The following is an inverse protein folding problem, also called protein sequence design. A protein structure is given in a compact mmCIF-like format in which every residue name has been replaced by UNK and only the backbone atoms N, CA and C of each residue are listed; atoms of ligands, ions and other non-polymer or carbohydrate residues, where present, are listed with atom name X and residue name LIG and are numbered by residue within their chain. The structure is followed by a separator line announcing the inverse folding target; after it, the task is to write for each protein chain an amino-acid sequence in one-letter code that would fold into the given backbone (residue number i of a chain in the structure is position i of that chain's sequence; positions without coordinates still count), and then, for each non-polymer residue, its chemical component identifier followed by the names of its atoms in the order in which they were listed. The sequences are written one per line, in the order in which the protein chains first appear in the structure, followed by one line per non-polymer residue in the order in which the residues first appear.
data_IF_496968053872
#
_entry.id   IF_496968053872
#
_cell.length_a   1.000
_cell.length_b   1.000
_cell.length_c   1.000
_cell.angle_alpha   90.00
_cell.angle_beta   90.00
_cell.angle_gamma   90.00
#
_symmetry.space_group_name_H-M   'P 1'
#
loop_
_entity.id
_entity.type
_entity.pdbx_description
1 polymer ?
#
# COMPACT_ATOMS: atom_id res chain seq x y z
N UNK A 1 20.03 10.45 -2.42
CA UNK A 1 19.18 12.11 -2.50
C UNK A 1 18.22 11.69 -1.68
N UNK A 2 18.05 12.39 -0.71
CA UNK A 2 16.87 12.56 0.60
C UNK A 2 15.31 12.31 -0.76
N UNK A 3 14.68 11.58 -0.72
CA UNK A 3 13.57 12.11 -1.57
C UNK A 3 12.50 13.27 -1.30
N UNK A 4 12.36 14.52 -2.26
CA UNK A 4 11.57 15.67 -1.76
C UNK A 4 10.38 15.99 -2.08
N UNK A 5 9.30 16.49 -1.58
CA UNK A 5 7.86 16.88 -1.65
C UNK A 5 8.24 18.43 -1.82
N UNK A 6 7.07 19.02 -2.48
CA UNK A 6 6.88 20.15 -2.39
C UNK A 6 5.29 20.17 -1.91
N UNK A 7 5.58 21.01 -0.93
CA UNK A 7 4.82 21.34 0.20
C UNK A 7 3.35 22.33 -0.26
N UNK A 8 2.44 21.92 -1.38
CA UNK A 8 1.46 23.22 -1.71
C UNK A 8 0.50 23.88 -0.50
N UNK A 9 0.90 24.96 0.03
CA UNK A 9 -0.33 25.89 1.44
C UNK A 9 -1.12 26.38 0.48
N UNK A 10 -2.32 26.23 0.46
CA UNK A 10 -3.65 27.27 0.11
C UNK A 10 -4.03 27.89 1.38
N UNK A 11 -4.81 29.11 0.88
CA UNK A 11 -5.61 30.11 1.94
C UNK A 11 -6.80 29.91 2.50
N UNK A 12 -6.22 29.39 3.78
CA UNK A 12 -7.47 28.80 4.88
C UNK A 12 -6.74 28.97 5.92
N UNK A 13 -7.55 28.71 7.15
CA UNK A 13 -7.62 28.56 8.54
C UNK A 13 -6.45 27.30 8.66
N UNK A 14 -6.60 26.47 8.29
CA UNK A 14 -5.92 25.31 8.78
C UNK A 14 -4.49 25.04 8.18
N UNK A 15 -4.35 26.75 7.32
CA UNK A 15 -2.91 27.11 6.60
C UNK A 15 -1.76 26.29 7.90
N UNK A 16 -1.46 26.82 9.03
CA UNK A 16 -0.66 27.06 10.44
C UNK A 16 -0.32 25.32 10.17
N UNK A 17 -1.64 24.38 9.74
CA UNK A 17 -0.99 23.01 10.36
C UNK A 17 -0.37 22.64 9.24
N UNK A 18 -0.03 23.31 8.05
CA UNK A 18 1.17 23.11 7.45
C UNK A 18 2.36 23.06 7.84
N UNK A 19 2.71 23.79 8.73
CA UNK A 19 4.13 24.08 9.48
C UNK A 19 4.43 22.96 10.56
N UNK A 20 3.40 22.17 10.66
CA UNK A 20 4.04 20.73 11.63
C UNK A 20 3.93 19.44 10.66
N UNK A 21 2.90 19.65 9.04
CA UNK A 21 3.25 18.98 8.31
C UNK A 21 4.86 18.85 8.09
N UNK A 22 4.81 20.04 7.79
CA UNK A 22 6.42 19.95 7.26
C UNK A 22 7.67 19.72 8.20
N UNK A 23 7.33 19.85 9.40
CA UNK A 23 8.19 19.81 10.68
C UNK A 23 8.10 17.58 10.18
N UNK A 24 7.03 17.15 10.28
CA UNK A 24 6.90 15.76 10.40
C UNK A 24 7.84 15.22 8.84
N UNK A 25 7.34 15.69 7.95
CA UNK A 25 8.01 15.00 7.22
C UNK A 25 9.59 14.88 6.95
N UNK A 26 10.13 16.72 7.56
CA UNK A 26 11.58 16.55 7.60
C UNK A 26 11.84 15.23 8.72
N UNK A 27 11.60 14.80 9.83
CA UNK A 27 11.46 14.08 11.27
C UNK A 27 11.63 12.92 10.06
N UNK A 28 11.00 12.83 9.10
CA UNK A 28 11.14 11.31 8.19
C UNK A 28 12.04 11.48 7.34
N UNK A 29 12.99 12.17 7.05
CA UNK A 29 14.15 12.41 6.67
C UNK A 29 14.01 12.51 5.08
N UNK A 30 12.67 13.60 4.82
CA UNK A 30 12.41 14.54 3.45
C UNK A 30 12.77 15.39 3.48
N UNK A 31 13.40 15.79 2.21
CA UNK A 31 13.41 17.22 1.67
C UNK A 31 12.68 18.02 1.85
N UNK A 32 12.23 19.27 2.00
CA UNK A 32 10.75 19.38 1.67
C UNK A 32 10.88 20.95 1.20
N UNK A 33 10.40 21.25 0.30
CA UNK A 33 10.35 22.90 -0.52
C UNK A 33 8.78 22.75 -0.35
N UNK A 34 8.59 24.53 0.05
CA UNK A 34 7.51 25.03 0.28
C UNK A 34 6.89 25.90 -0.67
N UNK A 35 5.69 25.80 -1.88
CA UNK A 35 5.07 26.47 -3.04
C UNK A 35 3.55 27.13 -2.28
N UNK A 36 3.77 28.39 -2.11
CA UNK A 36 2.10 28.85 -1.30
C UNK A 36 1.17 29.76 -2.49
N UNK A 37 -0.14 29.95 -1.88
CA UNK A 37 -0.86 30.36 -3.11
C UNK A 37 -0.67 32.11 -2.74
N UNK A 38 -0.72 33.34 -2.87
CA UNK A 38 -0.98 34.62 -2.43
C UNK A 38 -2.32 34.31 -1.05
N UNK A 39 -2.84 33.84 -0.73
CA UNK A 39 -4.17 33.63 -0.09
C UNK A 39 -3.38 32.86 1.14
N UNK A 40 -2.82 32.11 1.21
CA UNK A 40 -1.81 31.22 2.07
C UNK A 40 -0.82 32.34 2.92
N UNK A 41 -0.60 33.10 2.17
CA UNK A 41 0.60 34.12 3.02
C UNK A 41 -0.30 35.13 4.07
N UNK A 42 -1.49 35.15 4.00
CA UNK A 42 -2.13 35.92 4.78
C UNK A 42 -2.29 35.17 6.30
N UNK A 43 -2.46 33.98 5.77
CA UNK A 43 -2.50 32.91 6.95
C UNK A 43 -1.22 32.59 7.90
N UNK A 44 -0.50 32.40 7.16
CA UNK A 44 1.19 32.15 7.49
C UNK A 44 1.83 32.87 6.86
N UNK A 45 2.78 33.61 7.30
CA UNK A 45 4.22 34.03 6.83
C UNK A 45 5.03 33.15 5.93
N UNK A 46 5.30 33.73 5.01
CA UNK A 46 6.56 32.07 4.00
C UNK A 46 7.84 32.52 4.77
N UNK A 47 7.87 33.50 5.81
CA UNK A 47 9.26 33.37 6.48
C UNK A 47 9.36 32.44 7.45
N UNK A 48 7.99 32.15 8.23
CA UNK A 48 7.90 30.58 8.91
C UNK A 48 8.94 29.36 8.13
N UNK A 49 8.02 29.40 7.10
CA UNK A 49 8.25 28.10 6.03
C UNK A 49 9.63 28.26 5.74
N UNK A 50 10.63 29.16 5.26
CA UNK A 50 11.89 29.59 4.62
C UNK A 50 12.89 29.13 6.40
N UNK A 51 12.37 29.75 8.09
CA UNK A 51 13.01 28.76 9.08
C UNK A 51 13.33 27.65 8.86
N UNK A 52 11.64 27.09 8.97
CA UNK A 52 11.79 25.69 8.52
C UNK A 52 12.88 24.82 8.44
N UNK A 53 12.32 25.40 7.05
CA UNK A 53 12.94 24.51 5.58
C UNK A 53 14.23 24.44 5.30
N UNK A 54 14.82 25.74 5.79
CA UNK A 54 15.93 26.62 4.75
C UNK A 54 16.26 26.57 3.52
N UNK A 55 14.83 25.88 3.09
CA UNK A 55 14.43 26.47 1.54
C UNK A 55 13.98 27.95 1.09
N UNK A 56 13.86 28.21 -0.03
CA UNK A 56 12.87 29.32 -0.91
C UNK A 56 12.16 28.52 -0.81
N UNK A 57 10.81 29.65 -0.62
CA UNK A 57 9.90 30.03 -0.87
C UNK A 57 8.99 30.11 -1.55
N UNK A 58 7.98 29.36 -2.87
CA UNK A 58 7.69 30.65 -3.88
C UNK A 58 6.68 30.37 -4.27
N UNK A 59 5.97 31.57 -4.07
CA UNK A 59 4.70 31.88 -3.99
C UNK A 59 4.38 33.07 -5.24
N UNK A 60 5.36 33.58 -6.00
CA UNK A 60 3.97 33.96 -7.68
C UNK A 60 5.30 34.02 -8.77
N UNK A 61 4.31 33.52 -9.89
CA UNK A 61 5.33 32.78 -11.51
C UNK A 61 6.08 34.00 -11.47
N UNK A 62 6.15 35.18 -11.62
CA UNK A 62 7.45 35.88 -11.64
C UNK A 62 8.66 36.56 -10.45
N UNK A 63 8.24 35.70 -9.21
CA UNK A 63 9.20 36.38 -8.61
C UNK A 63 10.79 35.79 -8.46
N UNK A 64 11.29 34.81 -9.12
CA UNK A 64 12.32 34.49 -9.00
C UNK A 64 13.06 34.55 -10.68
N UNK A 65 13.81 35.80 -10.67
CA UNK A 65 14.59 36.30 -12.58
C UNK A 65 15.61 35.40 -12.25
N UNK A 66 16.32 34.24 -11.53
CA UNK A 66 17.08 33.78 -11.47
C UNK A 66 16.69 31.85 -12.19
N UNK A 67 15.58 32.02 -11.90
CA UNK A 67 14.50 30.85 -12.57
C UNK A 67 13.35 31.04 -13.19
N UNK A 68 13.49 31.91 -14.93
CA UNK A 68 12.56 32.39 -15.81
C UNK A 68 11.20 31.23 -15.84
N UNK A 69 11.58 29.83 -15.67
CA UNK A 69 10.45 28.74 -16.02
C UNK A 69 10.25 28.51 -14.82
N UNK A 70 10.17 28.62 -13.51
CA UNK A 70 10.05 28.15 -12.00
C UNK A 70 9.15 27.41 -12.29
N UNK A 71 7.68 27.43 -12.47
CA UNK A 71 6.92 26.72 -12.59
C UNK A 71 6.72 24.88 -12.62
N UNK A 72 7.99 25.49 -14.15
CA UNK A 72 8.29 23.71 -14.65
C UNK A 72 9.59 23.33 -13.83
N UNK A 73 10.70 23.82 -13.27
CA UNK A 73 11.47 23.52 -12.31
C UNK A 73 10.78 23.54 -10.93
N UNK A 74 10.44 23.74 -10.45
CA UNK A 74 9.22 23.29 -9.09
C UNK A 74 8.54 21.80 -9.54
N UNK A 75 7.66 21.71 -10.83
CA UNK A 75 7.06 20.59 -11.08
C UNK A 75 7.88 19.72 -11.57
N UNK A 76 9.32 19.94 -11.80
CA UNK A 76 10.18 18.38 -12.31
C UNK A 76 11.16 17.85 -10.50
N UNK A 77 10.89 18.90 -9.89
CA UNK A 77 11.77 18.57 -8.71
C UNK A 77 11.41 17.42 -7.57
N UNK A 78 10.22 17.32 -7.48
CA UNK A 78 9.83 16.61 -6.39
C UNK A 78 9.55 15.11 -6.97
N UNK A 79 9.81 14.23 -5.83
CA UNK A 79 9.26 12.76 -5.86
C UNK A 79 7.82 12.61 -5.65
N UNK A 80 7.01 13.67 -4.85
CA UNK A 80 5.71 13.83 -4.42
C UNK A 80 5.40 15.15 -4.24
N UNK A 81 4.57 15.42 -4.71
CA UNK A 81 3.21 16.79 -4.33
C UNK A 81 2.18 16.81 -3.26
N UNK A 82 2.28 17.43 -2.12
CA UNK A 82 1.19 17.28 -1.30
C UNK A 82 0.47 19.12 -0.96
N UNK A 83 -0.82 18.84 -1.60
CA UNK A 83 -1.69 20.20 -1.85
C UNK A 83 -2.21 19.92 0.23
N UNK A 84 -1.85 20.31 1.11
CA UNK A 84 -2.24 21.06 2.08
C UNK A 84 -2.03 21.98 2.85
N UNK A 85 -3.06 22.77 3.82
CA UNK A 85 -4.54 22.10 3.26
C UNK A 85 -4.88 22.63 1.21
N UNK A 86 -5.60 21.78 1.37
CA UNK A 86 -6.52 22.30 -0.11
C UNK A 86 -7.62 22.67 -0.13
N UNK A 87 -7.89 24.52 -0.42
CA UNK A 87 -9.11 24.93 -0.65
C UNK A 87 -9.75 24.24 -1.91
N UNK A 88 -11.45 24.61 -1.91
CA UNK A 88 -12.24 23.90 -2.57
C UNK A 88 -11.62 24.85 -4.15
N UNK A 89 -11.32 26.07 -4.18
CA UNK A 89 -10.59 27.08 -5.44
C UNK A 89 -9.29 26.06 -5.74
N UNK A 90 -8.67 25.88 -5.19
CA UNK A 90 -7.68 24.71 -5.87
C UNK A 90 -7.84 23.35 -6.37
N UNK A 91 -8.50 23.11 -5.86
CA UNK A 91 -9.33 21.70 -5.94
C UNK A 91 -10.01 21.88 -7.51
N UNK A 92 -10.50 23.17 -7.35
CA UNK A 92 -11.71 23.12 -9.04
C UNK A 92 -10.31 23.56 -9.64
N UNK A 93 -9.70 24.29 -9.67
CA UNK A 93 -8.64 23.98 -10.55
C UNK A 93 -7.43 23.61 -11.08
N UNK A 94 -7.37 22.94 -9.89
CA UNK A 94 -6.66 21.38 -10.34
C UNK A 94 -7.89 20.44 -11.45
N UNK A 95 -8.94 20.29 -10.77
CA UNK A 95 -9.76 19.60 -11.58
C UNK A 95 -10.39 19.57 -13.43
N UNK A 96 -10.19 21.10 -13.30
CA UNK A 96 -10.92 22.02 -14.75
C UNK A 96 -9.31 22.67 -15.61
N UNK A 97 -8.03 21.47 -14.55
CA UNK A 97 -6.97 22.45 -15.55
C UNK A 97 -6.44 23.88 -15.60
N UNK A 98 -6.76 24.98 -14.65
CA UNK A 98 -6.65 26.22 -14.82
C UNK A 98 -5.08 26.22 -14.39
N UNK A 99 -4.44 27.06 -14.93
CA UNK A 99 -3.59 26.89 -14.33
C UNK A 99 -2.53 28.85 -14.82
N UNK A 100 -3.29 29.51 -13.63
CA UNK A 100 -3.42 30.96 -13.79
C UNK A 100 -2.71 31.73 -12.46
N UNK A 101 -2.00 30.52 -11.54
CA UNK A 101 -1.20 31.23 -10.49
C UNK A 101 0.19 30.06 -10.68
N UNK A 102 0.91 30.57 -9.51
CA UNK A 102 2.15 29.57 -9.43
C UNK A 102 2.07 28.83 -9.25
N UNK A 103 1.28 28.02 -8.11
CA UNK A 103 0.55 26.84 -7.75
C UNK A 103 -0.06 25.90 -8.74
N UNK A 104 -1.13 26.38 -9.32
CA UNK A 104 -1.98 25.57 -10.02
C UNK A 104 -1.23 25.56 -11.57
N UNK A 105 -0.57 26.42 -12.11
CA UNK A 105 0.41 26.04 -13.08
C UNK A 105 1.53 24.67 -12.99
N UNK A 106 1.92 24.79 -11.65
CA UNK A 106 3.00 24.15 -11.30
C UNK A 106 2.21 22.30 -11.23
N UNK A 107 1.16 22.79 -10.62
CA UNK A 107 0.63 21.49 -10.24
C UNK A 107 -0.17 20.17 -11.90
N UNK A 108 -0.39 21.46 -12.43
CA UNK A 108 -1.04 21.12 -13.69
C UNK A 108 0.65 20.53 -14.55
N UNK A 109 1.81 21.08 -14.49
CA UNK A 109 2.76 20.62 -15.36
C UNK A 109 3.72 19.02 -14.46
N UNK A 110 3.20 18.88 -13.44
CA UNK A 110 4.22 18.19 -12.48
C UNK A 110 3.97 16.92 -12.70
N UNK A 111 4.74 15.51 -13.16
CA UNK A 111 4.16 13.92 -13.33
C UNK A 111 4.60 13.68 -12.18
N UNK A 112 4.82 14.31 -10.56
CA UNK A 112 5.22 13.60 -9.58
C UNK A 112 3.79 13.26 -9.20
N UNK A 113 3.27 12.19 -8.12
CA UNK A 113 2.10 11.75 -7.89
C UNK A 113 1.65 12.40 -6.53
N UNK A 114 0.51 13.04 -6.86
CA UNK A 114 -0.22 14.27 -5.77
C UNK A 114 -1.36 13.46 -4.65
N UNK A 115 -0.78 14.37 -3.59
CA UNK A 115 -1.62 13.53 -2.48
C UNK A 115 -2.09 15.02 -2.34
N UNK A 116 -3.69 14.80 -1.92
CA UNK A 116 -4.26 16.38 -1.82
C UNK A 116 -5.31 15.86 -0.48
N UNK A 117 -5.31 17.10 0.81
CA UNK A 117 -5.77 17.12 2.26
C UNK A 117 -6.55 17.87 2.22
N UNK A 118 -8.19 18.13 1.72
CA UNK A 118 -8.98 19.02 1.91
C UNK A 118 -9.47 19.42 2.93
N UNK A 119 -9.37 21.25 3.08
CA UNK A 119 -10.05 21.70 4.25
C UNK A 119 -10.74 23.08 3.38
N UNK A 120 -11.99 23.08 4.52
CA UNK A 120 -12.90 23.82 3.90
C UNK A 120 -14.25 23.72 5.39
N UNK A 121 -15.55 25.11 4.92
CA UNK A 121 -16.55 24.23 5.55
C UNK A 121 -17.18 23.37 4.80
N UNK A 122 -18.04 22.68 6.05
CA UNK A 122 -19.32 21.64 5.73
C UNK A 122 -19.82 21.79 4.39
N UNK A 123 -20.58 23.39 4.46
CA UNK A 123 -21.33 23.27 3.27
C UNK A 123 -20.56 23.29 1.90
N UNK A 124 -19.19 23.99 2.20
CA UNK A 124 -18.55 23.92 0.85
C UNK A 124 -18.13 22.59 0.32
N UNK A 125 -17.64 22.00 1.40
CA UNK A 125 -17.18 20.16 1.20
C UNK A 125 -18.37 19.29 0.29
N UNK A 126 -19.38 19.79 1.09
CA UNK A 126 -21.00 18.75 0.62
C UNK A 126 -21.56 19.52 -0.66
N UNK A 127 -21.10 20.66 -1.28
CA UNK A 127 -21.25 21.22 -2.70
C UNK A 127 -21.05 20.09 -3.36
N UNK A 128 -22.06 19.89 -4.53
CA UNK A 128 -21.91 18.99 -5.55
C UNK A 128 -20.83 19.12 -6.58
N UNK A 129 -20.51 20.32 -6.30
CA UNK A 129 -19.09 21.20 -7.45
C UNK A 129 -17.88 20.24 -7.04
N UNK A 130 -17.83 20.68 -5.69
CA UNK A 130 -16.67 20.47 -4.37
C UNK A 130 -16.63 18.52 -5.09
N UNK A 131 -17.65 17.46 -4.67
CA UNK A 131 -17.42 16.54 -4.56
C UNK A 131 -17.74 15.66 -6.06
N UNK A 132 -17.73 16.49 -7.05
CA UNK A 132 -17.17 16.28 -8.62
C UNK A 132 -15.89 16.25 -8.80
N UNK A 133 -15.03 17.30 -8.59
CA UNK A 133 -14.02 17.59 -8.60
C UNK A 133 -13.06 17.01 -7.73
N UNK A 134 -13.48 16.61 -6.36
CA UNK A 134 -12.66 15.71 -5.78
C UNK A 134 -12.91 14.06 -6.76
N UNK A 135 -13.86 14.09 -7.02
CA UNK A 135 -14.11 12.25 -7.64
C UNK A 135 -12.96 12.24 -8.90
N UNK A 136 -13.13 13.66 -9.64
CA UNK A 136 -12.12 13.60 -11.14
C UNK A 136 -11.19 13.71 -10.43
N UNK A 137 -10.37 14.55 -9.84
CA UNK A 137 -8.59 13.91 -8.85
C UNK A 137 -8.49 12.73 -8.68
N UNK A 138 -9.45 11.83 -7.84
CA UNK A 138 -9.16 10.61 -7.42
C UNK A 138 -9.06 9.55 -8.80
N UNK A 139 -10.06 10.48 -9.87
CA UNK A 139 -10.40 9.25 -11.23
C UNK A 139 -8.82 9.41 -11.74
N UNK A 140 -7.94 10.54 -11.73
CA UNK A 140 -6.85 11.29 -12.27
C UNK A 140 -5.57 10.33 -11.32
N UNK A 141 -5.81 9.89 -10.29
CA UNK A 141 -5.14 8.99 -9.71
C UNK A 141 -4.29 10.50 -8.49
N UNK A 142 -5.13 10.79 -8.46
CA UNK A 142 -4.76 11.90 -6.66
C UNK A 142 -4.54 11.43 -6.05
N UNK A 143 -4.32 11.55 -4.81
CA UNK A 143 -4.63 10.66 -3.46
C UNK A 143 -4.96 11.51 -2.44
N UNK A 144 -6.64 11.28 -2.74
CA UNK A 144 -7.20 11.89 -1.35
C UNK A 144 -7.11 11.61 0.25
N UNK A 145 -6.70 12.67 0.91
CA UNK A 145 -6.93 12.37 2.48
C UNK A 145 -8.11 13.04 2.53
N UNK A 146 -9.13 12.32 2.94
CA UNK A 146 -10.22 12.73 3.78
C UNK A 146 -10.60 13.73 4.77
N UNK A 147 -11.28 14.83 4.51
CA UNK A 147 -11.52 16.07 6.07
C UNK A 147 -12.35 14.92 6.92
N UNK A 148 -11.57 15.35 8.32
CA UNK A 148 -12.28 14.83 9.59
C UNK A 148 -13.58 15.63 9.72
N UNK A 149 -14.70 14.89 10.67
CA UNK A 149 -15.78 15.43 10.98
C UNK A 149 -15.22 16.06 11.98
N UNK A 150 -15.88 17.42 12.69
CA UNK A 150 -15.70 18.29 13.87
C UNK A 150 -16.23 19.46 13.72
N UNK A 151 -16.35 20.27 14.93
CA UNK A 151 -16.27 21.76 14.90
C UNK A 151 -15.18 22.43 14.30
N UNK A 152 -15.54 23.33 13.28
CA UNK A 152 -15.47 24.14 12.22
C UNK A 152 -15.12 25.57 12.75
N UNK A 153 -14.13 26.10 12.47
CA UNK A 153 -13.95 27.56 13.14
C UNK A 153 -15.12 28.59 12.66
N UNK A 154 -16.19 27.94 11.78
CA UNK A 154 -17.54 29.22 11.83
C UNK A 154 -18.22 28.71 12.43
N UNK A 155 -18.03 27.99 13.18
CA UNK A 155 -19.36 27.26 14.53
C UNK A 155 -20.14 25.93 13.78
N UNK A 156 -19.97 25.77 13.35
CA UNK A 156 -20.73 24.56 12.21
C UNK A 156 -20.29 23.25 13.07
N UNK A 157 -20.79 22.15 13.37
CA UNK A 157 -19.92 20.87 13.06
C UNK A 157 -20.57 19.75 11.82
N UNK A 158 -19.26 18.99 11.57
CA UNK A 158 -19.44 18.58 10.26
C UNK A 158 -17.97 17.90 9.70
N UNK A 159 -18.39 17.09 8.50
CA UNK A 159 -17.12 17.09 7.76
C UNK A 159 -16.50 18.13 6.95
N UNK A 160 -15.25 17.98 6.89
CA UNK A 160 -14.83 19.55 6.47
C UNK A 160 -13.53 20.49 6.77
N UNK A 161 -13.00 19.53 8.23
CA UNK A 161 -12.03 20.02 8.86
C UNK A 161 -11.29 19.04 8.07
N UNK A 162 -9.68 20.03 8.36
CA UNK A 162 -8.49 19.42 7.97
C UNK A 162 -8.35 17.95 8.60
N UNK A 163 -8.11 16.92 7.96
CA UNK A 163 -7.69 15.72 8.38
C UNK A 163 -6.61 15.67 9.63
N UNK A 164 -6.45 14.55 10.29
CA UNK A 164 -5.18 14.91 11.08
C UNK A 164 -3.34 14.89 10.64
N UNK A 165 -2.84 15.73 11.22
CA UNK A 165 -1.46 16.26 10.49
C UNK A 165 -0.81 14.62 10.02
N UNK A 166 -0.86 13.37 11.13
CA UNK A 166 -0.08 12.14 11.38
C UNK A 166 -0.62 11.45 9.87
N UNK A 167 -1.89 11.56 9.73
CA UNK A 167 -2.51 10.92 8.65
C UNK A 167 -2.24 11.47 7.00
N UNK A 168 -1.91 13.16 7.14
CA UNK A 168 -1.44 13.22 6.12
C UNK A 168 -0.52 13.34 5.31
N UNK A 169 0.68 13.12 6.51
CA UNK A 169 2.13 13.14 6.55
C UNK A 169 2.60 11.45 6.43
N UNK A 170 1.38 10.07 7.04
CA UNK A 170 1.84 9.15 6.25
C UNK A 170 1.76 8.45 4.81
N UNK A 171 0.08 9.28 4.64
CA UNK A 171 -0.37 9.50 3.32
C UNK A 171 0.66 10.04 2.35
N UNK A 172 0.98 10.77 2.56
CA UNK A 172 2.46 11.27 1.50
C UNK A 172 3.56 10.48 1.44
N UNK A 173 4.22 10.26 2.75
CA UNK A 173 5.13 9.07 2.90
C UNK A 173 4.91 7.57 1.93
N UNK A 174 4.13 7.02 1.95
CA UNK A 174 3.34 6.26 1.45
C UNK A 174 3.42 6.47 -0.42
N UNK A 175 2.90 7.46 -0.79
CA UNK A 175 3.09 8.18 -1.65
C UNK A 175 4.91 8.31 -2.34
N UNK A 176 5.10 9.08 -2.16
CA UNK A 176 6.94 8.91 -1.66
C UNK A 176 7.66 7.55 -1.94
N UNK A 177 7.29 6.78 -1.24
CA UNK A 177 7.69 5.28 -1.42
C UNK A 177 7.13 4.44 -2.70
N UNK A 178 6.24 5.14 -3.16
CA UNK A 178 5.94 4.53 -4.98
C UNK A 178 7.51 4.59 -5.94
N UNK A 179 7.40 3.41 -6.56
CA UNK A 179 8.69 3.35 -7.15
C UNK A 179 8.58 2.78 -8.55
N UNK A 180 9.46 2.85 -9.36
CA UNK A 180 9.34 1.72 -10.97
C UNK A 180 10.63 0.79 -10.55
N UNK A 181 10.46 -0.16 -9.44
CA UNK A 181 11.40 -1.04 -9.72
C UNK A 181 11.07 -2.26 -10.40
N UNK A 182 9.33 -2.09 -10.28
CA UNK A 182 8.67 -4.03 -10.97
C UNK A 182 8.10 -3.24 -12.15
N UNK A 183 8.49 -2.56 -13.11
CA UNK A 183 7.65 -1.77 -14.19
C UNK A 183 8.31 -2.74 -14.99
N UNK A 184 7.35 -3.51 -16.04
CA UNK A 184 7.46 -4.64 -16.77
C UNK A 184 7.35 -6.32 -16.49
N UNK A 185 7.28 -6.03 -14.68
CA UNK A 185 7.14 -7.31 -14.15
C UNK A 185 5.58 -8.06 -13.83
N UNK A 186 5.11 -9.08 -14.28
CA UNK A 186 4.19 -9.29 -13.45
C UNK A 186 3.81 -9.77 -12.32
N UNK A 187 3.39 -9.60 -11.22
CA UNK A 187 3.51 -10.45 -10.08
C UNK A 187 2.01 -11.16 -9.65
N UNK A 188 2.28 -12.43 -9.26
CA UNK A 188 1.53 -12.77 -8.98
C UNK A 188 1.62 -13.79 -7.39
N UNK A 189 0.54 -13.82 -6.78
CA UNK A 189 0.05 -13.28 -5.05
C UNK A 189 -0.36 -14.19 -4.56
N UNK A 190 -0.19 -15.00 -3.92
CA UNK A 190 -1.52 -15.82 -2.97
C UNK A 190 -1.55 -14.97 -1.76
N UNK A 191 -2.74 -14.83 -1.07
CA UNK A 191 -3.45 -14.88 0.17
C UNK A 191 -4.19 -15.40 0.63
N UNK A 192 -4.88 -15.20 1.91
CA UNK A 192 -5.75 -15.54 2.70
C UNK A 192 -5.35 -17.36 3.47
N UNK A 193 -6.16 -17.80 4.26
CA UNK A 193 -6.00 -19.03 4.25
C UNK A 193 -7.45 -20.34 3.51
N UNK A 194 -7.03 -21.32 2.89
CA UNK A 194 -7.76 -21.94 2.45
C UNK A 194 -8.99 -22.67 3.35
N UNK A 195 -10.21 -22.74 2.60
CA UNK A 195 -11.53 -23.69 3.35
C UNK A 195 -11.31 -24.61 3.17
N UNK A 196 -11.43 -26.18 4.14
CA UNK A 196 -11.11 -27.47 3.00
C UNK A 196 -12.87 -27.70 3.63
N UNK A 197 -13.78 -27.89 2.29
CA UNK A 197 -14.74 -28.66 3.04
C UNK A 197 -14.92 -29.93 3.61
N UNK A 198 -15.55 -29.61 4.96
CA UNK A 198 -16.00 -31.18 5.33
C UNK A 198 -17.78 -31.51 4.70
N UNK A 199 -18.60 -30.14 5.03
CA UNK A 199 -20.07 -30.57 4.40
C UNK A 199 -20.16 -28.99 4.25
N UNK A 200 -21.27 -28.11 3.26
CA UNK A 200 -21.77 -26.78 2.72
C UNK A 200 -21.65 -25.82 3.93
N UNK A 201 -21.51 -26.45 5.07
CA UNK A 201 -21.09 -25.67 6.51
C UNK A 201 -20.31 -25.79 7.53
N UNK A 202 -19.32 -26.99 7.18
CA UNK A 202 -18.30 -26.67 7.95
C UNK A 202 -17.23 -26.88 7.39
N UNK A 203 -16.00 -26.19 7.87
CA UNK A 203 -14.58 -26.46 7.10
C UNK A 203 -13.59 -26.68 8.21
N UNK A 204 -12.27 -27.31 7.52
CA UNK A 204 -10.91 -26.83 8.27
C UNK A 204 -10.75 -25.38 7.59
N UNK A 205 -9.66 -24.90 8.55
CA UNK A 205 -8.85 -24.25 8.02
C UNK A 205 -7.60 -23.27 8.59
N UNK A 206 -7.00 -22.60 8.18
CA UNK A 206 -5.68 -22.20 8.68
C UNK A 206 -6.26 -20.48 9.36
N UNK A 207 -5.86 -20.02 10.34
CA UNK A 207 -5.78 -18.85 10.79
C UNK A 207 -5.08 -17.35 10.50
N UNK A 208 -5.20 -17.71 8.72
CA UNK A 208 -4.98 -16.59 8.31
C UNK A 208 -5.42 -15.03 7.98
N UNK A 209 -5.09 -13.82 8.54
CA UNK A 209 -5.84 -12.87 8.54
C UNK A 209 -5.78 -12.17 6.63
N UNK A 210 -5.01 -12.96 6.11
CA UNK A 210 -4.67 -12.48 4.28
C UNK A 210 -3.62 -10.63 4.58
N UNK A 211 -3.59 -10.29 5.46
CA UNK A 211 -2.85 -8.83 5.65
C UNK A 211 -1.77 -8.88 4.96
N UNK A 212 -0.59 -10.01 5.10
CA UNK A 212 0.46 -9.46 4.23
C UNK A 212 0.43 -10.19 2.54
N UNK A 213 -0.28 -11.16 2.33
CA UNK A 213 -0.19 -10.69 1.17
C UNK A 213 -1.42 -9.65 0.22
N UNK A 214 -1.94 -9.00 0.92
CA UNK A 214 -2.59 -7.79 0.56
C UNK A 214 -1.83 -6.98 0.86
N UNK A 215 -0.70 -6.32 1.85
CA UNK A 215 0.34 -5.51 1.49
C UNK A 215 1.44 -5.92 0.39
N UNK A 216 1.65 -7.19 0.05
CA UNK A 216 2.18 -7.29 -0.61
C UNK A 216 2.04 -6.86 -2.39
N UNK A 217 0.66 -7.50 -2.51
CA UNK A 217 0.06 -7.02 -3.74
C UNK A 217 -0.40 -5.36 -4.13
N UNK A 218 -0.45 -4.39 -2.91
CA UNK A 218 -0.37 -3.04 -2.80
C UNK A 218 1.16 -2.73 -3.38
N UNK A 219 1.81 -2.62 -2.76
CA UNK A 219 3.20 -2.90 -2.63
C UNK A 219 3.71 -3.43 -3.98
N UNK A 220 3.42 -4.44 -4.92
CA UNK A 220 3.86 -4.56 -5.97
C UNK A 220 3.32 -3.74 -6.77
N UNK A 221 2.08 -3.48 -7.05
CA UNK A 221 1.24 -2.31 -7.43
C UNK A 221 1.92 -0.71 -7.86
N UNK A 222 2.36 -0.47 -6.45
CA UNK A 222 2.84 1.01 -6.20
C UNK A 222 4.00 0.64 -6.39
N UNK A 223 4.89 -0.35 -6.75
CA UNK A 223 6.24 -0.13 -7.57
C UNK A 223 6.03 -0.42 -9.15
N UNK A 224 5.20 -0.26 -9.49
CA UNK A 224 5.06 -0.53 -10.83
C UNK A 224 4.59 -1.74 -12.02
N UNK A 225 4.16 -3.11 -10.97
CA UNK A 225 3.72 -4.18 -11.18
C UNK A 225 2.74 -4.38 -11.74
N UNK A 226 2.50 -5.28 -12.89
CA UNK A 226 0.84 -6.06 -12.91
C UNK A 226 0.75 -6.96 -12.14
N UNK A 227 -0.51 -6.85 -11.01
CA UNK A 227 -0.43 -7.43 -9.95
C UNK A 227 -1.85 -8.80 -10.15
N UNK A 228 -1.50 -9.68 -9.90
CA UNK A 228 -2.75 -10.89 -9.96
C UNK A 228 -2.59 -11.37 -8.59
N UNK A 229 -3.88 -11.40 -7.98
CA UNK A 229 -4.05 -11.65 -6.11
C UNK A 229 -5.03 -13.15 -6.21
N UNK A 230 -4.62 -14.10 -6.13
CA UNK A 230 -5.35 -15.33 -5.89
C UNK A 230 -5.81 -15.80 -4.47
N UNK A 231 -6.43 -15.03 -3.90
CA UNK A 231 -7.26 -15.13 -2.50
C UNK A 231 -8.19 -15.98 -2.20
N UNK A 232 -7.87 -16.65 -1.26
CA UNK A 232 -9.14 -17.39 -0.49
C UNK A 232 -9.66 -16.62 0.49
N UNK A 233 -10.69 -16.85 1.53
CA UNK A 233 -11.75 -15.72 2.08
C UNK A 233 -11.20 -15.18 3.05
N UNK A 234 -11.25 -13.75 2.99
CA UNK A 234 -10.97 -12.71 3.93
C UNK A 234 -11.70 -11.77 4.25
N UNK A 235 -11.45 -11.11 5.53
CA UNK A 235 -12.28 -9.80 5.70
C UNK A 235 -12.03 -8.23 4.91
N UNK A 236 -10.76 -8.70 4.25
CA UNK A 236 -9.97 -7.80 3.72
C UNK A 236 -10.51 -7.08 2.45
N UNK A 237 -10.43 -5.83 2.40
CA UNK A 237 -11.11 -5.41 1.14
C UNK A 237 -9.80 -5.32 0.00
N UNK A 238 -10.41 -5.73 -1.12
CA UNK A 238 -9.44 -5.86 -2.74
C UNK A 238 -8.68 -4.43 -2.62
N UNK A 239 -7.56 -4.28 -3.28
CA UNK A 239 -7.07 -3.56 -2.92
C UNK A 239 -7.43 -2.89 -4.99
N UNK A 240 -7.31 -1.81 -5.02
CA UNK A 240 -7.73 -1.15 -6.31
C UNK A 240 -6.73 -0.91 -7.24
N UNK A 241 -6.50 -1.61 -8.46
CA UNK A 241 -5.42 -1.72 -9.40
C UNK A 241 -4.43 -3.20 -9.50
N UNK A 242 -5.47 -4.16 -8.86
CA UNK A 242 -5.08 -5.72 -8.74
C UNK A 242 -6.01 -6.50 -9.29
N UNK A 243 -6.00 -7.32 -9.97
CA UNK A 243 -6.78 -8.33 -10.61
C UNK A 243 -6.21 -9.31 -9.61
N UNK A 244 -7.86 -9.15 -9.04
CA UNK A 244 -8.10 -10.33 -7.82
C UNK A 244 -8.96 -11.69 -8.53
N UNK A 245 -8.49 -12.91 -7.78
CA UNK A 245 -9.06 -14.04 -8.26
C UNK A 245 -9.28 -14.80 -7.00
N UNK A 246 -10.87 -14.92 -6.57
CA UNK A 246 -11.49 -15.48 -5.29
C UNK A 246 -11.01 -16.64 -5.77
N UNK A 247 -10.49 -17.77 -4.72
CA UNK A 247 -10.73 -18.97 -4.61
C UNK A 247 -10.97 -19.37 -3.02
N UNK A 248 -11.17 -20.76 -3.15
CA UNK A 248 -11.92 -21.12 -1.56
C UNK A 248 -11.22 -22.62 -0.72
N UNK A 249 -10.73 -23.28 -1.61
CA UNK A 249 -9.97 -24.80 -1.85
C UNK A 249 -8.63 -24.43 -1.94
N UNK A 250 -7.50 -25.06 -1.42
CA UNK A 250 -5.95 -25.14 -1.71
C UNK A 250 -6.12 -25.89 -3.17
N UNK A 251 -6.94 -26.78 -3.33
CA UNK A 251 -7.55 -27.08 -4.89
C UNK A 251 -7.56 -26.36 -6.11
N UNK A 252 -8.34 -25.32 -5.59
CA UNK A 252 -8.85 -24.20 -6.92
C UNK A 252 -7.84 -23.27 -6.44
N UNK A 253 -7.15 -22.72 -5.41
CA UNK A 253 -5.67 -22.25 -5.16
C UNK A 253 -4.60 -22.58 -6.19
N UNK A 254 -4.43 -24.12 -6.18
CA UNK A 254 -3.72 -24.24 -7.22
C UNK A 254 -3.86 -24.24 -8.58
N UNK A 255 -4.80 -24.05 -8.66
CA UNK A 255 -5.56 -24.32 -10.06
C UNK A 255 -5.64 -22.57 -11.00
N UNK A 256 -5.50 -21.96 -10.09
CA UNK A 256 -5.94 -20.68 -10.46
C UNK A 256 -4.19 -20.00 -10.52
N UNK A 257 -3.49 -20.41 -9.69
CA UNK A 257 -1.99 -20.13 -9.45
C UNK A 257 -1.26 -20.60 -10.25
N UNK A 258 -1.53 -21.86 -11.05
CA UNK A 258 -1.06 -22.51 -11.96
C UNK A 258 -1.15 -22.18 -13.62
N UNK A 259 -2.53 -21.39 -13.74
CA UNK A 259 -2.93 -21.08 -14.56
C UNK A 259 -2.13 -19.53 -14.92
N UNK A 260 -2.20 -18.86 -13.88
CA UNK A 260 -1.50 -17.51 -13.94
C UNK A 260 -0.19 -17.70 -13.88
N UNK A 261 0.42 -18.45 -13.45
CA UNK A 261 1.86 -18.11 -13.39
C UNK A 261 2.07 -18.50 -14.80
N UNK A 262 1.57 -18.90 -16.01
CA UNK A 262 2.47 -18.82 -17.29
C UNK A 262 2.86 -17.33 -17.81
N UNK A 263 1.79 -16.23 -17.47
CA UNK A 263 2.28 -14.74 -17.14
C UNK A 263 3.03 -14.69 -16.82
N UNK A 264 3.41 -14.76 -15.17
CA UNK A 264 3.48 -14.18 -14.26
C UNK A 264 5.16 -14.18 -14.63
N UNK A 265 5.65 -12.99 -13.90
CA UNK A 265 7.48 -13.08 -13.50
C UNK A 265 8.16 -13.30 -12.22
N UNK A 266 7.13 -13.54 -11.20
CA UNK A 266 7.43 -13.64 -9.84
C UNK A 266 5.74 -13.81 -9.54
N UNK A 267 6.51 -15.40 -8.63
CA UNK A 267 5.44 -15.56 -7.55
C UNK A 267 5.77 -15.78 -6.39
N UNK A 268 4.77 -14.89 -5.05
CA UNK A 268 4.66 -14.87 -3.79
C UNK A 268 3.77 -15.46 -2.77
N UNK A 269 4.09 -16.70 -2.72
CA UNK A 269 3.16 -17.92 -1.78
C UNK A 269 2.97 -17.29 -0.81
N UNK A 270 2.58 -16.42 -0.10
CA UNK A 270 2.05 -15.49 0.65
C UNK A 270 0.76 -16.82 1.77
N UNK A 271 -0.10 -17.50 1.21
CA UNK A 271 -1.52 -17.73 1.51
C UNK A 271 -0.75 -19.06 2.93
N UNK A 272 -1.83 -19.11 3.37
CA UNK A 272 -2.14 -19.87 4.66
C UNK A 272 -2.68 -21.13 4.00
N UNK A 273 -2.63 -21.80 2.67
CA UNK A 273 -2.74 -23.22 2.23
C UNK A 273 -2.50 -24.26 3.17
N UNK A 274 -3.95 -24.63 3.01
CA UNK A 274 -3.93 -26.23 4.33
C UNK A 274 -3.23 -27.56 3.98
N UNK A 275 -2.52 -28.03 4.57
CA UNK A 275 -1.86 -29.28 4.00
C UNK A 275 -2.48 -30.16 4.15
N UNK A 276 -4.05 -30.63 4.52
CA UNK A 276 -4.98 -31.38 4.52
C UNK A 276 -6.10 -30.97 4.18
N UNK A 277 -6.96 -32.01 3.38
CA UNK A 277 -8.46 -31.76 3.19
C UNK A 277 -8.95 -33.13 3.36
N UNK A 278 -10.37 -32.99 3.86
CA UNK A 278 -11.21 -34.08 3.87
C UNK A 278 -10.97 -35.10 2.58
N UNK A 279 -10.62 -35.98 2.83
CA UNK A 279 -10.89 -37.34 1.69
C UNK A 279 -12.15 -37.54 0.85
N UNK A 280 -13.71 -37.03 1.54
CA UNK A 280 -14.42 -37.12 1.03
C UNK A 280 -15.30 -36.11 1.64
N UNK A 281 -15.82 -34.93 0.66
CA UNK A 281 -16.75 -33.86 1.17
C UNK A 281 -18.10 -34.64 1.27
N UNK A 282 -19.13 -34.20 1.93
CA UNK A 282 -20.55 -34.51 2.36
C UNK A 282 -21.40 -33.40 1.63
N UNK A 283 -22.25 -33.78 0.67
CA UNK A 283 -23.00 -33.11 -0.36
C UNK A 283 -24.63 -32.49 0.58
N UNK A 284 -24.48 -33.17 1.77
CA UNK A 284 -25.29 -32.05 2.96
C UNK A 284 -24.93 -31.83 4.33
N UNK A 285 -25.20 -30.99 4.91
CA UNK A 285 -24.91 -30.80 6.12
C UNK A 285 -24.82 -32.08 7.19
N UNK A 286 -23.54 -32.53 7.61
CA UNK A 286 -24.16 -33.69 8.86
C UNK A 286 -24.67 -33.45 10.20
N UNK A 287 -25.78 -33.84 10.25
CA UNK A 287 -26.61 -33.94 11.43
C UNK A 287 -26.36 -35.04 12.60
N UNK A 288 -27.16 -34.47 13.80
CA UNK A 288 -26.86 -35.57 14.74
C UNK A 288 -27.66 -36.59 14.36
N UNK A 289 -28.78 -36.97 12.98
CA UNK A 289 -29.91 -37.57 12.73
C UNK A 289 -28.91 -38.71 12.33
N UNK A 290 -27.55 -38.43 11.63
CA UNK A 290 -26.83 -39.06 10.84
C UNK A 290 -25.97 -40.16 11.57
N UNK A 291 -25.95 -40.07 13.04
CA UNK A 291 -25.20 -40.85 13.78
C UNK A 291 -24.24 -39.93 14.67
N UNK A 292 -23.28 -40.25 15.18
CA UNK A 292 -21.89 -39.86 15.55
C UNK A 292 -21.10 -39.38 14.80
N UNK A 293 -20.46 -38.13 14.93
CA UNK A 293 -19.34 -38.46 13.63
C UNK A 293 -17.78 -38.38 14.52
N UNK A 294 -17.37 -39.16 14.34
CA UNK A 294 -16.12 -39.96 15.63
C UNK A 294 -14.89 -39.93 14.65
N UNK A 295 -14.71 -39.32 13.56
CA UNK A 295 -13.67 -38.92 12.45
C UNK A 295 -13.79 -38.67 11.64
N UNK A 296 -13.17 -37.84 10.26
CA UNK A 296 -13.17 -36.78 9.26
C UNK A 296 -11.78 -37.77 8.93
N UNK A 297 -11.57 -38.14 7.79
CA UNK A 297 -10.21 -38.80 7.40
C UNK A 297 -9.68 -37.69 6.56
N UNK A 298 -8.36 -37.24 6.42
CA UNK A 298 -7.27 -36.27 5.83
C UNK A 298 -6.44 -36.52 5.05
N UNK A 299 -6.90 -36.29 3.40
CA UNK A 299 -5.46 -36.72 2.82
C UNK A 299 -4.91 -35.47 2.57
N UNK A 300 -3.71 -35.52 1.97
CA UNK A 300 -2.96 -34.31 1.57
C UNK A 300 -3.05 -33.35 0.36
N UNK A 301 -3.00 -32.16 0.60
CA UNK A 301 -3.23 -31.43 -0.47
C UNK A 301 -1.65 -31.47 -1.34
N UNK A 302 -2.13 -30.90 -2.52
CA UNK A 302 -1.07 -30.62 -3.38
C UNK A 302 -0.05 -29.55 -3.29
N UNK A 303 0.88 -29.47 -3.49
CA UNK A 303 2.03 -28.63 -2.36
C UNK A 303 2.37 -27.76 -4.16
N UNK A 304 1.58 -26.05 -3.58
CA UNK A 304 1.87 -25.44 -4.48
C UNK A 304 3.10 -24.91 -4.59
N UNK A 305 3.99 -24.02 -3.70
CA UNK A 305 5.21 -23.49 -3.31
C UNK A 305 6.22 -24.55 -4.07
N UNK A 306 6.06 -25.90 -3.96
CA UNK A 306 7.27 -26.90 -4.65
C UNK A 306 6.33 -27.13 -6.22
N UNK A 307 5.67 -27.26 -6.33
CA UNK A 307 5.11 -27.39 -8.04
C UNK A 307 5.32 -26.37 -8.85
N UNK A 308 5.06 -25.10 -8.47
CA UNK A 308 5.91 -24.11 -9.24
C UNK A 308 6.80 -23.73 -9.54
N UNK A 309 7.90 -23.82 -8.09
CA UNK A 309 9.31 -23.98 -8.05
C UNK A 309 9.92 -25.04 -9.48
N UNK A 310 9.13 -26.17 -9.25
CA UNK A 310 9.41 -27.49 -9.91
C UNK A 310 9.63 -26.75 -11.78
N UNK A 311 8.75 -25.26 -11.79
CA UNK A 311 8.44 -25.13 -13.17
C UNK A 311 8.67 -23.79 -13.36
N UNK A 312 9.63 -23.22 -12.21
CA UNK A 312 9.70 -22.09 -12.40
C UNK A 312 10.73 -21.17 -13.73
N UNK A 313 11.85 -21.89 -13.95
CA UNK A 313 12.30 -21.48 -15.00
C UNK A 313 13.18 -20.14 -14.87
N UNK A 314 13.05 -19.23 -15.60
CA UNK A 314 13.90 -17.82 -14.83
C UNK A 314 12.78 -16.96 -14.09
N UNK A 315 11.59 -17.58 -13.79
CA UNK A 315 10.54 -16.55 -12.59
C UNK A 315 10.85 -16.81 -11.56
N UNK A 316 11.30 -15.69 -10.51
CA UNK A 316 11.26 -15.76 -9.50
C UNK A 316 9.98 -16.85 -8.65
N UNK A 317 10.32 -17.14 -7.45
CA UNK A 317 9.27 -17.75 -6.84
C UNK A 317 9.67 -17.78 -5.05
N UNK A 318 9.58 -17.03 -4.24
CA UNK A 318 9.08 -16.80 -2.95
C UNK A 318 8.03 -18.08 -2.65
N UNK A 319 8.48 -18.71 -1.03
CA UNK A 319 7.57 -18.85 -0.40
C UNK A 319 7.85 -18.23 1.05
N UNK A 320 6.65 -18.21 1.32
CA UNK A 320 6.08 -18.05 3.10
C UNK A 320 6.71 -19.24 4.11
N UNK A 321 6.73 -19.40 5.15
CA UNK A 321 7.08 -20.27 6.44
C UNK A 321 6.59 -19.24 7.64
N UNK A 322 5.40 -19.81 8.52
CA UNK A 322 5.22 -19.74 9.89
C UNK A 322 6.01 -20.67 10.60
N UNK A 323 6.58 -20.39 11.67
CA UNK A 323 7.21 -21.57 12.43
C UNK A 323 6.95 -20.79 14.54
N UNK A 324 7.06 -21.87 14.93
CA UNK A 324 7.09 -21.39 16.67
C UNK A 324 8.51 -21.83 17.31
N UNK A 325 9.20 -22.63 16.33
CA UNK A 325 10.75 -23.17 16.81
C UNK A 325 11.95 -23.58 15.58
N UNK A 326 12.99 -22.75 16.27
CA UNK A 326 14.45 -23.48 15.20
C UNK A 326 14.07 -22.83 13.76
N UNK A 327 13.51 -21.46 14.15
CA UNK A 327 13.15 -20.37 12.73
C UNK A 327 14.50 -20.31 11.73
N UNK A 328 15.38 -20.27 12.18
CA UNK A 328 16.47 -20.66 10.75
C UNK A 328 16.20 -21.81 10.20
N UNK A 329 16.65 -23.17 11.18
CA UNK A 329 17.19 -24.30 10.92
C UNK A 329 15.64 -25.06 9.26
N UNK A 330 14.85 -24.41 9.85
CA UNK A 330 13.17 -24.88 9.44
C UNK A 330 13.17 -24.32 8.24
N UNK A 331 13.55 -23.14 8.07
CA UNK A 331 13.37 -22.07 6.78
C UNK A 331 14.39 -22.82 5.75
N UNK A 332 15.86 -22.72 6.02
CA UNK A 332 16.39 -23.29 5.43
C UNK A 332 16.37 -24.97 4.83
N UNK A 333 15.83 -25.89 5.83
CA UNK A 333 15.43 -27.42 5.16
C UNK A 333 14.12 -26.96 4.53
N UNK A 334 13.44 -26.24 4.22
CA UNK A 334 12.00 -25.42 3.35
C UNK A 334 12.77 -25.14 2.28
N UNK A 335 13.29 -24.25 2.35
CA UNK A 335 14.08 -23.73 1.01
C UNK A 335 14.60 -24.62 0.22
N UNK A 336 15.40 -25.64 0.50
CA UNK A 336 15.99 -26.90 0.30
C UNK A 336 14.97 -27.95 -0.65
N UNK A 337 13.89 -27.94 0.52
CA UNK A 337 13.12 -29.30 -0.38
C UNK A 337 11.84 -28.63 -1.14
N UNK A 338 11.72 -27.45 -1.05
CA UNK A 338 10.67 -27.19 -2.35
C UNK A 338 11.13 -26.27 -3.41
N UNK A 339 12.45 -26.10 -3.44
CA UNK A 339 13.30 -25.65 -4.61
C UNK A 339 13.12 -24.18 -5.06
N UNK A 340 12.08 -23.19 -4.40
CA UNK A 340 11.93 -21.61 -4.35
C UNK A 340 13.55 -20.83 -4.09
N UNK A 341 13.78 -19.86 -4.46
CA UNK A 341 14.54 -18.76 -4.87
C UNK A 341 14.52 -18.06 -3.37
N UNK A 342 13.72 -17.69 -2.52
CA UNK A 342 14.12 -17.27 -1.07
C UNK A 342 12.51 -18.01 -0.20
N UNK A 343 12.42 -18.20 0.65
CA UNK A 343 11.67 -18.16 1.90
C UNK A 343 11.94 -16.76 3.07
N UNK A 344 10.42 -16.21 3.04
CA UNK A 344 10.53 -15.48 4.41
C UNK A 344 10.02 -16.61 5.71
N UNK A 345 10.99 -16.19 6.77
CA UNK A 345 10.27 -17.22 7.77
C UNK A 345 9.44 -16.01 8.64
N UNK A 346 8.77 -16.28 9.27
CA UNK A 346 8.18 -14.96 10.37
C UNK A 346 8.12 -16.20 11.83
N UNK A 347 8.15 -16.01 12.95
CA UNK A 347 7.44 -16.50 14.49
C UNK A 347 6.91 -16.44 15.08
N UNK A 348 5.66 -16.78 14.61
CA UNK A 348 4.46 -16.00 14.59
C UNK A 348 4.18 -16.57 16.54
N UNK A 349 5.03 -16.80 17.60
CA UNK A 349 4.67 -17.07 18.47
C UNK A 349 4.86 -16.19 19.62
N UNK A 350 5.47 -15.25 18.87
CA UNK A 350 5.70 -13.09 19.12
C UNK A 350 4.23 -12.69 18.92
N UNK A 351 3.74 -11.58 19.76
CA UNK A 351 2.84 -10.85 20.10
C UNK A 351 2.80 -9.52 18.25
N UNK A 352 4.21 -9.43 18.18
CA UNK A 352 4.36 -8.46 17.34
C UNK A 352 4.27 -9.24 15.56
N UNK A 353 4.60 -10.29 14.98
CA UNK A 353 4.54 -11.50 14.78
C UNK A 353 3.68 -12.16 14.33
N UNK A 354 2.33 -12.08 15.19
CA UNK A 354 1.48 -13.24 15.53
C UNK A 354 0.48 -12.92 14.29
N UNK A 355 -0.42 -13.90 13.78
CA UNK A 355 -1.30 -14.03 12.64
C UNK A 355 -2.75 -12.29 12.92
N UNK A 356 -2.72 -11.70 12.19
CA UNK A 356 -3.32 -10.82 12.13
C UNK A 356 -3.05 -9.33 12.50
N UNK A 357 -1.45 -9.45 13.37
CA UNK A 357 -0.48 -8.31 13.66
C UNK A 357 -0.60 -7.26 12.33
N UNK A 358 -0.34 -5.96 12.58
CA UNK A 358 0.34 -4.85 11.55
C UNK A 358 1.63 -5.03 11.23
N UNK A 359 2.41 -5.45 12.47
CA UNK A 359 3.63 -5.43 12.05
C UNK A 359 4.26 -7.15 12.02
N UNK A 360 5.77 -6.99 11.26
CA UNK A 360 5.59 -8.31 10.97
C UNK A 360 7.94 -8.18 11.55
N UNK A 361 8.24 -9.43 12.02
CA UNK A 361 10.06 -9.65 12.04
C UNK A 361 10.22 -10.41 11.36
N UNK A 362 11.13 -10.76 10.19
CA UNK A 362 11.19 -11.88 9.68
C UNK A 362 12.54 -12.20 9.09
N UNK A 363 12.53 -13.75 8.80
CA UNK A 363 13.97 -14.16 8.16
C UNK A 363 14.12 -14.02 6.92
N UNK A 364 14.87 -13.32 6.06
CA UNK A 364 14.84 -13.88 4.60
C UNK A 364 16.11 -14.73 4.35
N UNK A 365 15.44 -15.62 3.65
CA UNK A 365 16.65 -17.15 3.22
C UNK A 365 16.30 -17.29 2.34
N UNK A 366 17.77 -17.80 1.56
CA UNK A 366 18.35 -17.52 0.02
C UNK A 366 19.13 -18.93 0.08
N UNK A 367 19.17 -18.79 -1.18
CA UNK A 367 21.04 -20.32 -1.30
C UNK A 367 21.94 -19.92 -0.61
N UNK A 368 22.00 -18.30 -0.65
CA UNK A 368 23.45 -17.89 -0.25
C UNK A 368 23.67 -17.73 1.55
N UNK A 369 22.41 -17.80 1.64
CA UNK A 369 22.35 -17.17 3.56
C UNK A 369 20.98 -17.01 3.84
N UNK A 370 20.79 -16.71 5.38
CA UNK A 370 19.88 -16.15 6.04
C UNK A 370 19.93 -14.74 6.62
N UNK A 371 19.47 -13.82 6.52
CA UNK A 371 19.24 -12.01 6.79
C UNK A 371 18.26 -12.04 7.69
N UNK A 372 18.39 -11.21 8.81
CA UNK A 372 16.99 -10.77 9.70
C UNK A 372 16.46 -9.24 8.95
N UNK A 373 15.19 -9.36 8.81
CA UNK A 373 14.56 -7.85 8.45
C UNK A 373 13.92 -7.58 9.91
N UNK A 374 13.97 -6.74 10.69
CA UNK A 374 13.83 -5.72 11.66
C UNK A 374 12.39 -6.12 12.03
N UNK A 375 12.19 -5.58 12.54
CA UNK A 375 10.54 -5.69 13.04
C UNK A 375 9.55 -4.11 12.30
N UNK A 376 9.01 -4.18 11.65
CA UNK A 376 8.29 -3.08 10.92
C UNK A 376 6.96 -3.29 10.32
N UNK A 377 5.96 -2.06 9.86
CA UNK A 377 4.91 -2.39 9.02
C UNK A 377 4.84 -3.46 8.21
N UNK A 378 3.79 -4.07 7.95
CA UNK A 378 3.92 -5.07 6.65
C UNK A 378 3.56 -4.35 5.47
N UNK A 379 3.07 -2.98 5.27
CA UNK A 379 3.46 -2.62 4.05
C UNK A 379 4.91 -2.09 3.79
N UNK A 380 5.78 -1.37 4.84
CA UNK A 380 6.86 -1.40 4.39
C UNK A 380 7.94 -2.65 4.30
N UNK A 381 7.48 -3.67 5.22
CA UNK A 381 8.18 -4.76 4.84
C UNK A 381 7.81 -5.53 3.49
N UNK A 382 6.32 -5.55 3.15
CA UNK A 382 6.22 -6.00 1.65
C UNK A 382 7.01 -4.64 0.55
N UNK A 383 6.86 -3.45 0.68
CA UNK A 383 8.54 -2.91 -0.36
C UNK A 383 9.45 -3.74 -0.68
N UNK A 384 10.39 -4.00 0.76
CA UNK A 384 11.45 -4.59 1.00
C UNK A 384 11.51 -6.22 0.69
N UNK A 385 10.62 -6.94 0.88
CA UNK A 385 10.48 -8.41 0.22
C UNK A 385 10.87 -8.42 -0.83
N UNK A 386 9.84 -7.46 -1.63
CA UNK A 386 9.81 -7.19 -3.51
C UNK A 386 10.70 -6.57 -3.89
N UNK A 387 11.59 -5.94 -3.59
CA UNK A 387 12.92 -5.26 -4.04
C UNK A 387 13.80 -6.20 -3.54
N UNK A 388 14.38 -7.09 -2.49
CA UNK A 388 14.96 -7.97 -2.60
C UNK A 388 14.44 -9.48 -3.63
N UNK A 389 13.39 -9.64 -3.81
CA UNK A 389 12.72 -10.48 -4.86
C UNK A 389 12.82 -10.33 -6.00
N UNK A 390 13.21 -8.99 -6.56
CA UNK A 390 13.38 -8.45 -7.67
C UNK A 390 14.93 -8.64 -7.73
N UNK A 391 16.30 -8.44 -7.49
CA UNK A 391 17.12 -8.72 -7.36
C UNK A 391 17.71 -9.90 -7.15
N UNK A 392 16.99 -10.86 -7.11
CA UNK A 392 17.06 -12.71 -7.57
C UNK A 392 17.13 -12.58 -8.54
N UNK A 393 16.39 -11.66 -9.76
CA UNK A 393 16.60 -12.36 -10.94
C UNK A 393 17.65 -11.59 -11.79
N UNK A 394 18.72 -11.12 -11.20
CA UNK A 394 19.38 -9.79 -11.44
C UNK A 394 20.49 -10.57 -11.92
#
# INVERSE_FOLDING_TARGET
MPKTVLVCVTGCIAAYKSCEIVRLLQKAGVRVKVCMTEHATAFVGPTTFRALTHEEVAIDLFDNPSDPIHHISLAKEPDAVLVAPATANVIAKMAHGLADDLMSTTLLATDAPIVVAPAMNVGMWTAAATQENVATLAARGCEIVYPATGYLACGDTGQGKLAEVEAIVDRTLAVLGRSDILVGEHVLITAGGTREAIDPVRYIGNRSSGKMGYALARAARDMGASVTLVSAPTALQAPQGVCVVPVESAAEMHAEVERAFEEATMLVCAAAVADYTPATVAPEKLSKSDGELTSVPLVKTRDILADMSSKKDDRVVIGFAAETNDLTRRAVDKLARKGCDAIVANDVSRSESTFGSNTDAVLWVTGEGAEEIPCMDKQDLAYELLKRAKELKS
#
